data_IF_658225012089
#
_entry.id   IF_658225012089
#
_cell.length_a   1.000
_cell.length_b   1.000
_cell.length_c   1.000
_cell.angle_alpha   90.00
_cell.angle_beta   90.00
_cell.angle_gamma   90.00
#
_symmetry.space_group_name_H-M   'P 1'
#
loop_
_entity.id
_entity.type
_entity.pdbx_description
1 polymer ?
#
# COMPACT_ATOMS: atom_id res chain seq x y z
N UNK A 1 18.48 -39.51 29.56
CA UNK A 1 16.73 -40.23 28.93
C UNK A 1 15.90 -40.88 30.41
N UNK A 2 16.16 -41.04 31.11
CA UNK A 2 14.80 -42.10 31.85
C UNK A 2 14.33 -41.20 32.39
N UNK A 3 15.02 -39.36 33.23
CA UNK A 3 14.05 -38.58 33.53
C UNK A 3 13.15 -37.94 32.70
N UNK A 4 13.40 -37.79 31.57
CA UNK A 4 12.26 -37.42 29.91
C UNK A 4 10.81 -38.11 29.65
N UNK A 5 11.64 -39.33 30.40
CA UNK A 5 10.22 -40.48 29.63
C UNK A 5 9.26 -40.71 31.56
N UNK A 6 10.03 -40.53 32.27
CA UNK A 6 8.99 -40.31 33.87
C UNK A 6 8.54 -38.89 34.01
N UNK A 7 8.52 -37.56 32.69
CA UNK A 7 7.43 -36.66 32.39
C UNK A 7 6.20 -37.11 31.81
N UNK A 8 6.61 -37.97 30.79
CA UNK A 8 5.47 -38.15 30.07
C UNK A 8 4.43 -39.33 30.68
N UNK A 9 4.89 -40.18 31.81
CA UNK A 9 4.08 -41.28 32.89
C UNK A 9 3.02 -39.98 33.59
N UNK A 10 3.31 -38.93 33.95
CA UNK A 10 2.84 -38.05 34.75
C UNK A 10 1.35 -37.53 34.18
N UNK A 11 0.21 -37.92 33.93
CA UNK A 11 -1.16 -37.56 33.80
C UNK A 11 -1.61 -36.03 33.91
N UNK A 12 -0.81 -35.39 34.88
CA UNK A 12 -0.86 -33.60 35.07
C UNK A 12 -0.28 -33.10 34.11
N UNK A 13 1.36 -33.61 33.56
CA UNK A 13 2.10 -33.15 32.46
C UNK A 13 1.36 -33.39 31.49
N UNK A 14 0.98 -34.52 31.13
CA UNK A 14 0.18 -35.08 29.77
C UNK A 14 -0.91 -33.70 29.68
N UNK A 15 -2.09 -33.63 30.54
CA UNK A 15 -2.81 -32.72 30.66
C UNK A 15 -2.61 -31.45 30.43
N UNK A 16 -1.42 -30.87 30.96
CA UNK A 16 -1.06 -29.53 30.96
C UNK A 16 -0.46 -29.02 29.29
N UNK A 17 0.40 -30.37 28.96
CA UNK A 17 1.05 -29.77 27.61
C UNK A 17 -0.10 -29.90 26.62
N UNK A 18 -1.26 -31.04 27.12
CA UNK A 18 -2.74 -31.01 26.43
C UNK A 18 -3.17 -29.49 25.70
N UNK A 19 -3.42 -28.92 27.78
CA UNK A 19 -3.99 -27.72 27.57
C UNK A 19 -3.10 -26.90 26.87
N UNK A 20 -2.26 -26.58 26.90
CA UNK A 20 -1.07 -25.76 26.51
C UNK A 20 -1.07 -25.48 25.09
N UNK A 21 -0.94 -26.88 24.44
CA UNK A 21 -0.98 -27.50 22.80
C UNK A 21 -2.56 -26.61 22.79
N UNK A 22 -3.96 -26.76 23.15
CA UNK A 22 -4.88 -26.49 22.56
C UNK A 22 -4.87 -24.58 22.68
N UNK A 23 -4.68 -24.37 23.97
CA UNK A 23 -4.21 -22.75 23.52
C UNK A 23 -3.55 -21.83 22.86
N UNK A 24 -2.48 -22.96 22.23
CA UNK A 24 -1.71 -22.11 20.92
C UNK A 24 -2.05 -22.42 19.63
N UNK A 25 -3.03 -23.73 19.47
CA UNK A 25 -3.60 -24.31 18.46
C UNK A 25 -4.90 -23.31 17.63
N UNK A 26 -5.75 -23.88 19.20
CA UNK A 26 -6.90 -23.45 18.81
C UNK A 26 -8.12 -22.47 19.62
N UNK A 27 -7.01 -21.65 20.13
CA UNK A 27 -7.45 -20.42 20.74
C UNK A 27 -7.15 -19.10 19.78
N UNK A 28 -8.26 -18.09 19.41
CA UNK A 28 -8.04 -17.09 18.81
C UNK A 28 -6.98 -16.13 18.08
N UNK A 29 -5.97 -16.60 19.26
CA UNK A 29 -4.39 -15.70 18.87
C UNK A 29 -4.20 -16.61 17.89
N UNK A 30 -4.37 -17.89 16.94
CA UNK A 30 -3.43 -18.66 16.10
C UNK A 30 -2.49 -17.38 15.62
N UNK A 31 -1.52 -18.28 15.17
CA UNK A 31 -0.22 -17.76 14.48
C UNK A 31 -0.99 -17.59 13.20
N UNK A 32 -1.49 -17.98 12.43
CA UNK A 32 -2.69 -17.96 10.84
C UNK A 32 -3.63 -16.18 10.76
N UNK A 33 -4.07 -15.70 12.27
CA UNK A 33 -4.79 -15.03 12.31
C UNK A 33 -3.55 -13.98 12.37
N UNK A 34 -3.11 -14.07 13.01
CA UNK A 34 -1.71 -13.01 13.16
C UNK A 34 -0.99 -12.59 11.97
N UNK A 35 -0.46 -13.97 11.32
CA UNK A 35 -0.18 -13.44 9.76
C UNK A 35 -0.88 -12.68 8.77
N UNK A 36 -2.46 -13.08 9.03
CA UNK A 36 -3.46 -12.35 7.80
C UNK A 36 -3.62 -10.94 8.43
N UNK A 37 -3.49 -10.69 9.80
CA UNK A 37 -3.75 -9.02 10.12
C UNK A 37 -2.20 -8.18 10.08
N UNK A 38 -1.29 -9.24 9.91
CA UNK A 38 -0.03 -8.54 8.99
C UNK A 38 -0.28 -7.84 7.78
N UNK A 39 -0.50 -9.10 6.84
CA UNK A 39 -0.98 -8.68 5.69
C UNK A 39 -2.36 -7.71 5.57
N UNK A 40 -3.59 -7.81 6.11
CA UNK A 40 -4.34 -6.12 6.00
C UNK A 40 -3.63 -5.13 6.45
N UNK A 41 -2.63 -5.25 7.36
CA UNK A 41 -2.20 -3.96 7.67
C UNK A 41 -1.32 -3.54 6.53
N UNK A 42 -0.42 -4.08 6.16
CA UNK A 42 0.03 -3.70 4.98
C UNK A 42 -0.46 -3.27 3.41
N UNK A 43 -1.66 -4.07 3.90
CA UNK A 43 -2.35 -3.62 2.66
C UNK A 43 -3.27 -2.01 2.92
N UNK A 44 -3.51 -1.87 3.78
CA UNK A 44 -3.90 -0.53 4.81
C UNK A 44 -2.51 0.39 4.40
N UNK A 45 -2.07 -0.51 5.19
CA UNK A 45 -0.69 1.46 4.74
C UNK A 45 -0.55 1.32 3.40
N UNK A 46 -0.54 0.67 2.38
CA UNK A 46 -0.42 0.98 0.73
C UNK A 46 -1.35 1.82 0.20
N UNK A 47 -2.52 1.15 0.60
CA UNK A 47 -3.76 2.07 0.38
C UNK A 47 -3.97 3.64 0.71
N UNK A 48 -3.00 3.59 2.41
CA UNK A 48 -3.40 5.27 2.74
C UNK A 48 -2.29 5.70 2.07
N UNK A 49 -0.94 5.32 1.57
CA UNK A 49 0.19 6.19 0.89
C UNK A 49 -0.05 6.24 -0.27
N UNK A 50 -0.94 5.17 -1.00
CA UNK A 50 -1.21 5.95 -2.41
C UNK A 50 -2.50 6.69 -2.35
N UNK A 51 -3.27 7.15 -1.44
CA UNK A 51 -4.24 8.00 -1.33
C UNK A 51 -3.46 9.11 -1.03
N UNK A 52 -3.25 8.88 0.20
CA UNK A 52 -2.15 10.30 0.18
C UNK A 52 -1.55 10.95 -1.00
N UNK A 53 -0.65 10.86 -1.83
CA UNK A 53 -0.11 11.27 -2.56
C UNK A 53 -0.71 11.33 -4.20
N UNK A 54 -2.31 10.85 -4.18
CA UNK A 54 -3.29 11.06 -4.76
C UNK A 54 -3.93 12.27 -4.82
N UNK A 55 -4.12 12.74 -3.17
CA UNK A 55 -5.14 13.71 -2.76
C UNK A 55 -3.48 15.18 -3.33
N UNK A 56 -2.34 14.92 -2.77
CA UNK A 56 -1.49 15.57 -2.85
C UNK A 56 -1.40 16.23 -3.80
N UNK A 57 -1.52 15.45 -5.22
CA UNK A 57 -1.57 15.41 -6.67
C UNK A 57 -2.83 16.77 -7.20
N UNK A 58 -4.19 15.65 -6.63
CA UNK A 58 -5.15 16.26 -6.69
C UNK A 58 -5.38 18.16 -6.36
N UNK A 59 -4.84 18.09 -5.00
CA UNK A 59 -4.86 19.52 -4.74
C UNK A 59 -3.98 20.15 -5.57
N UNK A 60 -3.04 20.01 -5.90
CA UNK A 60 -1.78 20.16 -6.70
C UNK A 60 -2.87 21.12 -7.81
N UNK A 61 -3.50 20.42 -8.36
CA UNK A 61 -4.27 20.54 -9.88
C UNK A 61 -5.28 21.47 -10.11
N UNK A 62 -6.02 21.03 -8.85
CA UNK A 62 -6.87 22.25 -8.10
C UNK A 62 -6.57 23.61 -7.49
N UNK A 63 -5.60 23.68 -7.52
CA UNK A 63 -4.79 25.00 -6.50
C UNK A 63 -4.63 25.65 -8.30
N UNK A 64 -3.78 25.04 -9.34
CA UNK A 64 -3.45 25.72 -10.46
C UNK A 64 -4.96 26.24 -11.54
N UNK A 65 -5.71 24.98 -11.49
CA UNK A 65 -6.93 25.38 -11.73
C UNK A 65 -8.29 26.58 -11.49
N UNK A 66 -7.65 26.94 -9.87
CA UNK A 66 -8.67 27.39 -8.77
C UNK A 66 -7.88 29.23 -8.78
N UNK A 67 -6.71 29.00 -8.78
CA UNK A 67 -6.24 30.23 -8.09
C UNK A 67 -5.83 31.65 -9.01
N UNK A 68 -5.61 31.21 -10.14
CA UNK A 68 -5.42 32.46 -11.36
C UNK A 68 -5.86 32.18 -12.81
N UNK A 69 -6.11 33.17 -13.76
CA UNK A 69 -6.48 32.84 -14.93
C UNK A 69 -5.35 32.15 -15.82
N UNK A 70 -4.14 32.62 -15.56
CA UNK A 70 -2.67 32.40 -15.85
C UNK A 70 -2.37 31.10 -15.81
N UNK A 71 -2.78 30.84 -14.45
CA UNK A 71 -2.33 29.11 -13.94
C UNK A 71 -3.31 28.55 -14.61
N UNK A 72 -4.34 28.61 -14.75
CA UNK A 72 -5.33 28.00 -15.32
C UNK A 72 -5.27 27.67 -16.98
N UNK A 73 -4.76 28.95 -18.03
CA UNK A 73 -4.44 28.95 -19.17
C UNK A 73 -3.32 27.57 -19.33
N UNK A 74 -2.09 27.95 -18.46
CA UNK A 74 -0.88 27.27 -18.28
C UNK A 74 -1.42 25.96 -18.02
N UNK A 75 -2.04 25.38 -17.31
CA UNK A 75 -2.72 24.12 -16.91
C UNK A 75 -3.24 23.60 -18.34
N UNK A 76 -4.25 24.14 -18.80
CA UNK A 76 -4.88 23.94 -19.77
C UNK A 76 -4.09 23.47 -21.05
N UNK A 77 -2.94 24.65 -21.22
CA UNK A 77 -1.84 24.03 -22.81
C UNK A 77 -0.99 23.05 -22.64
N UNK A 78 -0.36 23.13 -20.73
CA UNK A 78 0.71 22.20 -20.63
C UNK A 78 0.02 20.84 -20.53
N UNK A 79 -1.00 20.34 -19.94
CA UNK A 79 -2.06 19.28 -20.07
C UNK A 79 -2.78 18.48 -20.84
N UNK A 80 -3.44 19.38 -21.53
CA UNK A 80 -4.60 19.35 -23.04
C UNK A 80 -3.72 19.68 -24.23
N UNK A 81 -3.30 20.71 -23.99
CA UNK A 81 -2.31 21.00 -25.38
C UNK A 81 -3.61 22.01 -26.21
N UNK A 82 -4.54 22.92 -25.22
CA UNK A 82 -5.65 23.64 -25.85
C UNK A 82 -4.94 24.60 -26.43
N UNK A 83 -5.58 25.43 -27.48
CA UNK A 83 -4.89 26.44 -27.90
C UNK A 83 -6.09 27.37 -28.38
N UNK A 84 -6.16 28.59 -28.42
CA UNK A 84 -7.12 29.47 -29.10
C UNK A 84 -7.40 29.42 -30.84
N UNK A 85 -8.50 29.86 -31.48
CA UNK A 85 -8.51 29.25 -32.92
C UNK A 85 -7.71 29.93 -33.58
N UNK A 86 -7.19 31.31 -33.34
CA UNK A 86 -6.32 31.68 -34.14
C UNK A 86 -4.46 31.45 -33.37
N UNK A 87 -4.28 30.68 -33.12
CA UNK A 87 -3.00 29.67 -32.58
C UNK A 87 -2.83 28.45 -33.04
N UNK A 88 -1.63 28.49 -33.35
CA UNK A 88 -0.77 27.06 -33.86
C UNK A 88 0.23 26.75 -32.77
N UNK A 89 -0.20 25.48 -32.39
CA UNK A 89 0.67 24.58 -31.44
C UNK A 89 1.86 23.38 -31.94
N UNK A 90 2.79 23.94 -31.43
CA UNK A 90 4.20 22.95 -31.96
C UNK A 90 4.82 22.18 -31.10
N UNK A 91 4.99 20.43 -31.33
CA UNK A 91 5.14 19.61 -30.44
C UNK A 91 6.55 19.32 -30.83
N UNK A 92 7.60 20.30 -30.39
CA UNK A 92 9.08 19.65 -30.72
C UNK A 92 9.43 18.27 -29.91
N UNK A 93 8.80 16.80 -30.46
CA UNK A 93 9.92 16.10 -30.00
C UNK A 93 11.36 15.86 -30.61
N UNK A 94 12.37 15.62 -29.62
CA UNK A 94 13.42 15.48 -30.09
C UNK A 94 13.47 13.90 -30.42
N UNK A 95 13.97 13.51 -31.30
CA UNK A 95 14.13 12.21 -31.84
C UNK A 95 15.66 11.27 -30.92
N UNK A 96 15.06 10.26 -30.26
CA UNK A 96 15.82 9.37 -29.40
C UNK A 96 16.96 9.43 -30.71
N UNK A 97 18.54 9.76 -30.09
CA UNK A 97 19.36 8.82 -30.81
C UNK A 97 19.05 7.11 -31.36
N UNK A 98 18.47 6.63 -31.85
CA UNK A 98 18.28 4.81 -32.13
C UNK A 98 19.69 4.63 -31.82
N UNK A 99 19.92 4.04 -31.26
CA UNK A 99 20.98 3.40 -30.16
C UNK A 99 20.43 1.70 -30.53
N UNK A 100 21.33 1.54 -31.65
CA UNK A 100 21.44 0.07 -31.99
C UNK A 100 21.89 -0.87 -31.35
#
# INVERSE_FOLDING_TARGET
MKRLIGLFGNKFFLVTVAFAAWLIFFDKNDLLSHYEYHQQLEKLKAERDFYQKETDKVTKDLDELSSNPQQLEKFAREKYLMKKDNEDVFLVVREKAVEE
#
